data_IF_148110196616
#
_entry.id   IF_148110196616
#
_cell.length_a   1.000
_cell.length_b   1.000
_cell.length_c   1.000
_cell.angle_alpha   90.00
_cell.angle_beta   90.00
_cell.angle_gamma   90.00
#
_symmetry.space_group_name_H-M   'P 1'
#
loop_
_entity.id
_entity.type
_entity.pdbx_description
1 polymer ?
#
# COMPACT_ATOMS: atom_id res chain seq x y z
N UNK A 1 17.05 14.96 -18.09
CA UNK A 1 16.97 15.34 -16.44
C UNK A 1 16.95 13.85 -16.06
N UNK A 2 17.91 13.79 -15.00
CA UNK A 2 18.18 12.39 -14.05
C UNK A 2 16.61 12.30 -13.45
N UNK A 3 16.10 10.88 -13.31
CA UNK A 3 15.30 10.28 -12.73
C UNK A 3 15.35 10.86 -11.15
N UNK A 4 14.17 11.81 -10.71
CA UNK A 4 14.28 11.89 -9.01
C UNK A 4 14.42 10.06 -8.40
N UNK A 5 15.42 10.00 -7.55
CA UNK A 5 15.08 8.79 -7.23
C UNK A 5 14.01 9.13 -5.81
N UNK A 6 13.57 7.42 -5.37
CA UNK A 6 12.42 7.03 -4.27
C UNK A 6 12.82 7.70 -3.30
N UNK A 7 14.18 7.71 -2.89
CA UNK A 7 14.23 8.73 -1.59
C UNK A 7 13.93 10.08 -1.64
N UNK A 8 14.60 10.57 -2.80
CA UNK A 8 14.20 12.23 -2.77
C UNK A 8 12.33 12.21 -3.09
N UNK A 9 11.70 11.65 -3.63
CA UNK A 9 10.58 11.59 -3.73
C UNK A 9 9.70 11.27 -2.21
N UNK A 10 10.10 10.60 -1.42
CA UNK A 10 9.62 10.16 -0.13
C UNK A 10 9.84 11.76 0.60
N UNK A 11 11.23 12.02 0.91
CA UNK A 11 11.55 13.60 1.18
C UNK A 11 10.91 14.55 1.37
N UNK A 12 10.36 15.02 -0.37
CA UNK A 12 9.72 15.71 -0.98
C UNK A 12 8.35 15.56 -0.40
N UNK A 13 7.86 14.40 -0.14
CA UNK A 13 6.65 14.07 0.03
C UNK A 13 6.54 14.61 1.19
N UNK A 14 7.45 14.61 2.61
CA UNK A 14 7.38 14.75 4.04
C UNK A 14 7.35 16.17 4.12
N UNK A 15 8.01 16.78 3.32
CA UNK A 15 8.22 18.75 3.20
C UNK A 15 7.24 19.35 2.80
N UNK A 16 6.80 19.33 1.66
CA UNK A 16 5.56 19.84 1.15
C UNK A 16 4.33 18.81 2.37
N UNK A 17 4.14 17.89 2.58
CA UNK A 17 2.93 17.64 4.01
C UNK A 17 2.96 18.63 5.29
N UNK A 18 4.76 18.61 5.94
CA UNK A 18 4.48 19.12 6.54
C UNK A 18 4.71 20.84 6.65
N UNK A 19 4.78 21.17 5.81
CA UNK A 19 4.29 22.81 5.13
C UNK A 19 3.06 22.95 4.92
N UNK A 20 2.50 22.01 4.54
CA UNK A 20 0.66 21.88 4.19
C UNK A 20 0.23 22.39 5.72
N UNK A 21 0.55 21.29 6.57
CA UNK A 21 0.62 21.38 7.88
C UNK A 21 0.38 22.11 8.68
N UNK A 22 1.85 23.19 8.48
CA UNK A 22 2.02 24.48 9.63
C UNK A 22 0.94 25.66 8.45
N UNK A 23 0.49 25.71 7.13
CA UNK A 23 -0.09 26.12 6.82
C UNK A 23 -1.97 26.31 7.45
N UNK A 24 -1.88 24.88 7.83
CA UNK A 24 -3.31 24.66 8.11
C UNK A 24 -3.21 23.92 9.36
N UNK A 25 -3.86 24.80 10.71
CA UNK A 25 -3.68 24.20 12.16
C UNK A 25 -5.07 22.67 12.47
N UNK A 26 -5.62 23.25 11.59
CA UNK A 26 -7.07 22.12 12.10
C UNK A 26 -7.14 20.90 11.10
N UNK A 27 -7.70 20.13 10.84
CA UNK A 27 -7.85 18.83 10.36
C UNK A 27 -8.71 18.84 9.17
N UNK A 28 -9.30 20.27 8.39
CA UNK A 28 -9.76 20.41 7.35
C UNK A 28 -11.17 19.84 7.10
N UNK A 29 -11.50 19.90 6.11
CA UNK A 29 -12.46 18.93 5.52
C UNK A 29 -12.81 17.99 5.79
N UNK A 30 -14.06 17.18 6.26
CA UNK A 30 -13.76 15.78 7.00
C UNK A 30 -14.88 15.34 5.93
N UNK A 31 -14.47 14.05 5.50
CA UNK A 31 -14.86 13.53 4.10
C UNK A 31 -16.16 12.28 5.25
N UNK A 32 -17.07 12.50 4.20
CA UNK A 32 -18.04 11.44 4.80
C UNK A 32 -17.95 9.89 4.41
N UNK A 33 -17.81 10.12 3.34
CA UNK A 33 -17.16 8.34 3.25
C UNK A 33 -15.98 7.94 3.64
N UNK A 34 -16.05 6.99 3.84
CA UNK A 34 -14.35 6.19 3.90
C UNK A 34 -13.76 5.44 2.61
N UNK A 35 -12.30 5.52 2.82
CA UNK A 35 -11.99 5.72 1.69
C UNK A 35 -11.96 4.32 1.05
N UNK A 36 -11.94 3.36 1.30
CA UNK A 36 -12.51 1.87 1.08
C UNK A 36 -13.43 1.46 1.69
N UNK A 37 -14.57 0.77 1.37
CA UNK A 37 -15.62 -0.31 1.86
C UNK A 37 -14.93 -1.76 2.33
N UNK A 38 -14.58 -2.05 3.23
CA UNK A 38 -14.00 -2.79 4.01
C UNK A 38 -14.38 -4.56 3.50
N UNK A 39 -15.50 -4.38 3.38
CA UNK A 39 -16.49 -5.55 2.65
C UNK A 39 -15.98 -5.78 1.24
N UNK A 40 -15.63 -5.05 0.39
CA UNK A 40 -15.17 -4.76 -1.03
C UNK A 40 -13.88 -5.38 -1.23
N UNK A 41 -13.71 -6.38 -2.33
CA UNK A 41 -12.19 -6.99 -1.88
C UNK A 41 -11.90 -6.73 -3.68
N UNK A 42 -10.24 -6.76 -3.78
CA UNK A 42 -9.46 -6.59 -5.29
C UNK A 42 -8.85 -7.52 -5.48
N UNK A 43 -8.56 -7.75 -6.79
CA UNK A 43 -7.33 -8.53 -6.97
C UNK A 43 -5.60 -7.25 -7.11
N UNK A 44 -4.49 -8.16 -6.24
CA UNK A 44 -3.73 -7.41 -6.21
C UNK A 44 -2.88 -8.13 -6.09
N UNK A 45 -1.60 -7.64 -6.23
CA UNK A 45 -0.18 -9.19 -5.76
C UNK A 45 0.55 -7.84 -5.13
N UNK A 46 1.52 -9.04 -4.09
CA UNK A 46 1.82 -8.16 -2.74
C UNK A 46 2.88 -8.85 -2.12
N UNK A 47 3.13 -8.41 -0.95
CA UNK A 47 3.97 -8.80 0.31
C UNK A 47 3.39 -8.85 1.07
N UNK A 48 3.51 -9.86 2.61
CA UNK A 48 3.07 -9.97 3.57
C UNK A 48 4.37 -10.24 4.45
N UNK A 49 4.97 -9.16 4.68
CA UNK A 49 6.00 -9.96 5.43
C UNK A 49 6.36 -10.08 7.07
N UNK A 50 7.07 -10.42 7.64
CA UNK A 50 7.06 -10.53 8.94
C UNK A 50 6.84 -9.27 9.86
N UNK A 51 6.71 -9.37 10.96
CA UNK A 51 6.31 -7.74 11.39
C UNK A 51 7.49 -7.28 12.02
N UNK A 52 8.36 -7.13 12.37
CA UNK A 52 9.43 -6.58 12.63
C UNK A 52 8.86 -6.07 14.18
N UNK A 53 10.15 -6.30 15.46
CA UNK A 53 9.50 -5.73 17.04
C UNK A 53 9.02 -4.01 16.50
N UNK A 54 10.21 -3.43 15.59
CA UNK A 54 10.23 -1.58 15.59
C UNK A 54 8.70 -1.22 14.79
N UNK A 55 8.48 -2.14 14.28
CA UNK A 55 7.24 -2.24 13.19
C UNK A 55 6.06 -2.32 14.21
N UNK A 56 5.74 -3.38 14.76
CA UNK A 56 5.06 -3.68 15.83
C UNK A 56 4.77 -2.74 17.00
N UNK A 57 5.77 -2.11 17.52
CA UNK A 57 5.49 -1.27 18.53
C UNK A 57 5.04 0.37 17.78
N UNK A 58 6.05 0.19 16.41
CA UNK A 58 4.96 1.47 16.03
C UNK A 58 3.27 1.57 15.07
N UNK A 59 2.49 0.00 15.13
CA UNK A 59 1.75 0.67 14.71
C UNK A 59 0.28 0.03 15.89
N UNK A 60 1.65 -0.43 16.99
CA UNK A 60 0.84 -0.61 18.63
C UNK A 60 0.63 0.96 19.14
N UNK A 61 1.22 1.87 18.84
CA UNK A 61 1.65 2.94 19.41
C UNK A 61 0.18 4.11 18.31
N UNK A 62 0.36 4.31 17.19
CA UNK A 62 -0.62 4.21 15.98
C UNK A 62 -1.87 3.99 16.36
N UNK A 63 -2.34 2.48 16.80
CA UNK A 63 -3.56 1.85 17.31
C UNK A 63 -3.97 2.86 18.58
N UNK A 64 -3.28 2.86 19.57
CA UNK A 64 -3.16 3.66 20.79
C UNK A 64 -3.85 4.78 21.03
N UNK A 65 -3.53 6.05 19.62
CA UNK A 65 -3.06 7.45 19.58
C UNK A 65 -4.69 7.32 18.94
N UNK A 66 -5.21 6.28 17.99
CA UNK A 66 -6.45 6.76 17.16
C UNK A 66 -7.45 5.97 17.96
N UNK A 67 -7.40 5.33 19.08
CA UNK A 67 -7.97 4.33 19.56
C UNK A 67 -10.28 4.79 19.70
N UNK A 68 -9.97 5.41 20.10
CA UNK A 68 -11.29 6.43 19.92
C UNK A 68 -11.31 7.60 18.98
N UNK A 69 -10.81 7.48 17.77
CA UNK A 69 -10.78 8.49 16.96
C UNK A 69 -11.69 7.80 15.93
N UNK A 70 -13.05 7.76 15.25
CA UNK A 70 -13.74 7.77 14.21
C UNK A 70 -13.60 8.05 13.02
N UNK A 71 -12.44 8.95 12.94
CA UNK A 71 -11.88 9.68 11.11
C UNK A 71 -10.85 8.87 11.03
N UNK A 72 -10.33 7.58 12.10
CA UNK A 72 -8.99 7.12 12.24
C UNK A 72 -9.39 5.36 11.44
N UNK A 73 -8.13 5.40 10.26
CA UNK A 73 -8.27 3.74 9.91
C UNK A 73 -7.12 3.81 9.84
N UNK A 74 -6.60 2.55 11.35
CA UNK A 74 -5.44 2.87 11.61
C UNK A 74 -5.09 1.01 11.23
N UNK A 75 -3.81 0.57 10.64
CA UNK A 75 -3.60 -0.65 10.37
C UNK A 75 -3.48 -1.80 11.14
N UNK A 76 -3.76 -3.08 11.42
CA UNK A 76 -3.70 -4.05 12.37
C UNK A 76 -2.54 -4.70 11.69
N UNK A 77 -1.82 -5.24 12.98
CA UNK A 77 -0.81 -6.22 12.76
C UNK A 77 -0.74 -6.85 11.48
N UNK A 78 -1.77 -7.89 11.58
CA UNK A 78 -2.27 -8.86 10.57
C UNK A 78 -1.81 -8.07 9.33
N UNK A 79 -2.56 -7.03 9.00
CA UNK A 79 -2.81 -6.43 7.60
C UNK A 79 -1.10 -6.13 7.06
N UNK A 80 -0.33 -6.05 7.76
CA UNK A 80 1.27 -5.69 7.47
C UNK A 80 1.12 -5.95 6.02
N UNK A 81 1.31 -5.14 5.27
CA UNK A 81 1.83 -5.55 3.35
C UNK A 81 2.52 -4.64 2.63
N UNK A 82 3.04 -4.93 1.67
CA UNK A 82 3.75 -4.03 0.11
C UNK A 82 2.84 -4.10 -0.54
N UNK A 83 2.01 -3.47 -1.19
CA UNK A 83 1.44 -3.63 -2.38
C UNK A 83 2.62 -3.71 -3.28
N UNK A 84 2.56 -4.95 -3.98
CA UNK A 84 3.69 -4.97 -5.37
C UNK A 84 2.83 -3.85 -6.79
N UNK A 85 1.51 -4.40 -7.23
CA UNK A 85 0.88 -4.06 -8.14
C UNK A 85 -0.62 -4.26 -7.91
N UNK A 86 -1.45 -3.47 -7.49
CA UNK A 86 -2.98 -3.29 -7.42
C UNK A 86 -3.68 -3.61 -9.01
N UNK A 87 -4.05 -4.89 -9.25
CA UNK A 87 -4.62 -4.94 -10.34
C UNK A 87 -6.60 -4.67 -10.93
N UNK A 88 -7.39 -4.35 -9.53
CA UNK A 88 -8.31 -3.73 -10.13
C UNK A 88 -9.24 -2.73 -8.46
N UNK A 89 -9.96 -2.37 -8.85
CA UNK A 89 -10.65 -1.87 -8.24
C UNK A 89 -11.82 -2.90 -7.08
N UNK A 90 -11.60 -2.42 -5.56
CA UNK A 90 -12.14 -3.25 -4.88
C UNK A 90 -13.88 -3.30 -5.73
N UNK A 91 -14.28 -4.59 -6.07
CA UNK A 91 -15.36 -4.99 -6.51
C UNK A 91 -16.35 -5.82 -6.29
N UNK A 92 -15.42 -6.95 -5.91
CA UNK A 92 -15.36 -8.32 -5.70
C UNK A 92 -16.40 -8.45 -4.20
N UNK A 93 -17.75 -9.42 -3.54
CA UNK A 93 -17.63 -9.62 -2.50
C UNK A 93 -16.61 -10.95 -2.21
N UNK A 94 -17.14 -10.79 -1.15
CA UNK A 94 -16.15 -12.33 -0.46
C UNK A 94 -16.79 -13.81 -1.16
N UNK A 95 -17.59 -14.58 -1.48
CA UNK A 95 -18.35 -15.58 -2.30
C UNK A 95 -18.36 -15.76 -3.37
N UNK A 96 -18.01 -13.73 -4.28
CA UNK A 96 -18.16 -14.02 -5.15
C UNK A 96 -17.28 -14.67 -6.21
N UNK A 97 -17.48 -15.55 -7.00
CA UNK A 97 -16.52 -16.31 -8.18
C UNK A 97 -15.83 -15.38 -8.68
N UNK A 98 -14.58 -15.35 -9.27
CA UNK A 98 -13.70 -14.63 -9.98
C UNK A 98 -14.24 -14.97 -11.62
N UNK A 99 -14.15 -14.00 -12.10
CA UNK A 99 -14.56 -13.92 -13.96
C UNK A 99 -13.53 -14.92 -14.37
N UNK A 100 -13.88 -16.10 -15.21
CA UNK A 100 -13.41 -17.18 -16.18
C UNK A 100 -11.94 -16.15 -16.49
N UNK A 101 -11.54 -15.28 -17.02
CA UNK A 101 -10.65 -14.68 -17.42
C UNK A 101 -9.33 -14.48 -16.51
N UNK A 102 -9.78 -14.72 -14.75
CA UNK A 102 -8.62 -15.23 -13.73
C UNK A 102 -7.45 -16.02 -14.10
N UNK A 103 -8.00 -17.31 -15.03
CA UNK A 103 -6.66 -18.30 -15.34
C UNK A 103 -5.74 -17.52 -16.15
N UNK A 104 -5.99 -16.84 -17.25
CA UNK A 104 -4.82 -15.84 -17.67
C UNK A 104 -3.96 -15.13 -16.96
N UNK A 105 -4.71 -14.32 -15.76
CA UNK A 105 -4.09 -13.78 -14.76
C UNK A 105 -2.94 -14.89 -13.92
N UNK A 106 -3.72 -15.63 -13.41
CA UNK A 106 -2.81 -16.69 -13.09
C UNK A 106 -1.51 -16.92 -13.81
N UNK A 107 -1.74 -17.53 -14.95
CA UNK A 107 -0.92 -17.52 -16.45
C UNK A 107 0.68 -17.19 -16.02
N UNK A 108 -0.10 -15.60 -16.13
CA UNK A 108 0.84 -14.77 -16.38
C UNK A 108 1.50 -14.31 -15.36
N UNK A 109 0.90 -14.82 -14.32
CA UNK A 109 1.83 -14.47 -12.76
C UNK A 109 3.12 -15.78 -12.21
N UNK A 110 2.62 -16.70 -13.12
CA UNK A 110 3.05 -17.84 -12.61
C UNK A 110 4.80 -18.03 -12.83
N UNK A 111 5.14 -16.61 -13.70
CA UNK A 111 6.53 -16.15 -13.39
C UNK A 111 7.26 -15.60 -12.07
N UNK A 112 6.23 -15.03 -11.50
CA UNK A 112 6.63 -14.08 -10.62
C UNK A 112 5.97 -14.86 -9.16
N UNK A 113 5.39 -16.09 -9.07
CA UNK A 113 5.22 -16.28 -7.81
C UNK A 113 6.40 -17.47 -7.09
N UNK A 114 6.41 -16.83 -5.91
CA UNK A 114 7.02 -17.68 -4.83
C UNK A 114 8.42 -16.29 -5.12
N UNK A 115 8.38 -15.63 -6.30
CA UNK A 115 9.72 -14.59 -6.01
C UNK A 115 9.92 -13.90 -4.80
N UNK A 116 11.06 -14.04 -4.05
CA UNK A 116 11.15 -12.99 -2.94
C UNK A 116 11.31 -11.50 -3.21
N UNK A 117 11.17 -10.73 -2.67
CA UNK A 117 11.84 -9.04 -2.69
C UNK A 117 11.61 -8.61 -1.34
N UNK A 118 13.06 -7.72 -1.38
CA UNK A 118 13.30 -6.64 -0.45
C UNK A 118 13.07 -5.42 -0.77
N UNK A 119 12.22 -4.92 0.45
CA UNK A 119 12.26 -3.68 0.55
C UNK A 119 13.64 -2.73 1.71
N UNK A 120 14.34 -2.36 1.04
CA UNK A 120 15.26 -1.85 2.39
C UNK A 120 14.94 -0.42 3.08
N UNK A 121 15.64 0.13 4.31
CA UNK A 121 15.55 1.53 4.62
C UNK A 121 14.30 1.68 4.77
N UNK A 122 13.49 0.98 5.71
CA UNK A 122 11.91 1.54 6.08
C UNK A 122 12.30 2.62 6.98
N UNK A 123 11.55 4.02 6.17
CA UNK A 123 10.72 5.34 7.16
C UNK A 123 9.38 5.67 6.63
N UNK A 124 9.06 6.31 8.02
CA UNK A 124 7.82 6.47 7.83
C UNK A 124 7.65 8.17 6.74
N UNK A 125 6.74 8.16 6.01
CA UNK A 125 6.75 9.04 4.92
C UNK A 125 4.80 9.55 5.18
N UNK A 126 4.95 10.83 5.87
CA UNK A 126 3.68 11.66 5.66
C UNK A 126 3.07 12.21 3.93
N UNK A 127 1.70 11.56 4.09
CA UNK A 127 0.81 12.72 3.16
C UNK A 127 -0.32 13.33 3.87
N UNK A 128 -0.57 14.29 3.27
CA UNK A 128 -1.54 15.53 3.84
C UNK A 128 -2.50 14.95 4.99
N UNK A 129 -3.03 13.14 4.82
CA UNK A 129 -4.27 13.03 5.57
C UNK A 129 -3.90 11.61 5.74
N UNK A 130 -2.54 11.04 5.33
CA UNK A 130 -1.93 9.06 5.73
C UNK A 130 -0.80 9.08 6.46
N UNK A 131 -0.36 8.48 7.16
CA UNK A 131 1.23 7.49 7.41
C UNK A 131 1.65 6.48 6.58
N UNK A 132 2.42 6.59 6.13
CA UNK A 132 2.75 5.40 4.87
C UNK A 132 4.20 4.89 6.15
N UNK A 133 4.56 3.42 5.88
CA UNK A 133 5.83 3.07 6.12
C UNK A 133 6.47 2.89 4.54
N UNK A 134 7.67 3.30 4.14
CA UNK A 134 8.32 3.35 3.14
C UNK A 134 9.24 2.65 2.89
N UNK A 135 9.86 2.17 1.93
CA UNK A 135 10.95 2.06 1.12
C UNK A 135 11.77 1.95 0.07
N UNK A 136 12.75 1.12 -0.27
CA UNK A 136 13.44 1.24 -1.50
C UNK A 136 13.71 -0.09 -1.57
N UNK A 137 13.26 -0.64 -2.78
CA UNK A 137 13.21 -2.01 -3.27
C UNK A 137 14.36 -2.23 -3.94
N UNK A 138 14.70 -3.77 -4.02
CA UNK A 138 15.74 -3.98 -4.82
C UNK A 138 15.56 -3.82 -6.48
N UNK A 139 16.61 -3.58 -7.62
CA UNK A 139 16.27 -3.43 -8.83
C UNK A 139 15.68 -4.27 -9.17
N UNK A 140 16.11 -5.65 -9.22
CA UNK A 140 15.38 -6.75 -9.70
C UNK A 140 13.40 -6.55 -9.16
N UNK A 141 13.29 -6.05 -8.12
CA UNK A 141 12.07 -6.41 -8.10
C UNK A 141 11.28 -5.27 -8.45
N UNK A 142 11.74 -3.92 -8.98
CA UNK A 142 11.19 -2.86 -9.74
C UNK A 142 11.26 -3.39 -11.40
N UNK A 143 11.74 -4.15 -11.54
CA UNK A 143 12.42 -4.47 -13.08
C UNK A 143 11.30 -5.53 -13.44
N UNK A 144 10.75 -6.55 -12.13
CA UNK A 144 9.65 -7.45 -12.12
C UNK A 144 8.38 -6.89 -12.17
N UNK A 145 7.95 -5.63 -11.05
CA UNK A 145 6.77 -4.89 -11.11
C UNK A 145 6.42 -4.14 -12.76
N UNK A 146 7.91 -3.96 -13.13
CA UNK A 146 7.89 -3.03 -14.76
C UNK A 146 6.82 -4.43 -15.84
N UNK A 147 7.86 -5.48 -15.91
CA UNK A 147 7.80 -6.26 -16.62
C UNK A 147 6.11 -7.15 -16.25
N UNK A 148 6.08 -7.28 -15.32
CA UNK A 148 4.39 -7.84 -14.98
C UNK A 148 3.51 -6.74 -15.26
N UNK A 149 3.57 -5.44 -14.94
CA UNK A 149 2.47 -4.29 -15.39
C UNK A 149 2.22 -4.90 -16.89
N UNK A 150 3.57 -4.69 -17.76
CA UNK A 150 3.41 -4.84 -19.16
C UNK A 150 2.40 -6.02 -19.63
N UNK A 151 2.59 -7.15 -18.95
CA UNK A 151 1.98 -8.32 -19.16
C UNK A 151 0.91 -8.39 -18.99
N UNK A 152 0.19 -7.82 -17.88
CA UNK A 152 -0.99 -7.35 -17.62
C UNK A 152 -1.94 -6.39 -18.57
N UNK A 153 -0.83 -5.34 -19.20
CA UNK A 153 -1.33 -4.46 -20.08
C UNK A 153 -1.85 -4.99 -21.79
N UNK A 154 -1.12 -6.28 -21.94
CA UNK A 154 -1.16 -7.23 -22.85
C UNK A 154 -1.98 -8.22 -23.07
N UNK A 155 -3.18 -8.22 -22.43
CA UNK A 155 -3.39 -8.96 -21.60
C UNK A 155 -5.07 -8.43 -21.28
N UNK A 156 -6.22 -9.46 -21.31
CA UNK A 156 -7.53 -9.09 -20.78
C UNK A 156 -7.99 -8.13 -19.77
N UNK A 157 -7.07 -8.31 -19.04
CA UNK A 157 -6.90 -7.61 -17.90
C UNK A 157 -6.56 -5.99 -18.13
N UNK A 158 -6.07 -5.56 -18.91
CA UNK A 158 -5.82 -4.02 -19.64
C UNK A 158 -6.86 -3.28 -19.06
N UNK A 159 -7.99 -3.41 -19.31
CA UNK A 159 -9.18 -2.46 -18.83
C UNK A 159 -9.14 -2.08 -17.36
N UNK A 160 -9.30 -3.09 -16.54
CA UNK A 160 -9.33 -3.23 -14.93
C UNK A 160 -8.34 -2.58 -14.66
N UNK A 161 -6.92 -2.61 -14.97
CA UNK A 161 -6.02 -2.16 -14.01
C UNK A 161 -5.46 -0.53 -14.57
N UNK A 162 -6.13 -0.44 -15.95
CA UNK A 162 -6.07 0.82 -16.41
C UNK A 162 -7.09 1.94 -15.63
N UNK A 163 -8.11 1.06 -14.68
CA UNK A 163 -9.24 1.68 -14.49
C UNK A 163 -8.59 1.96 -12.99
N UNK A 164 -8.09 1.01 -12.79
CA UNK A 164 -7.41 1.22 -10.94
C UNK A 164 -6.30 1.87 -10.85
N UNK A 165 -5.57 2.59 -11.83
CA UNK A 165 -4.83 3.45 -12.39
C UNK A 165 -5.18 4.53 -12.63
N UNK A 166 -6.27 5.02 -12.74
CA UNK A 166 -6.65 6.27 -13.48
C UNK A 166 -6.32 7.63 -13.21
N UNK A 167 -5.69 7.84 -11.45
CA UNK A 167 -5.12 8.89 -11.23
C UNK A 167 -4.01 8.61 -10.71
N UNK A 168 -3.17 7.83 -11.36
CA UNK A 168 -1.58 7.59 -10.64
C UNK A 168 -1.06 6.82 -11.97
N UNK A 169 0.32 6.58 -11.65
CA UNK A 169 1.12 6.24 -12.40
C UNK A 169 1.00 4.93 -12.18
N UNK A 170 1.69 4.12 -13.60
CA UNK A 170 1.33 2.70 -13.43
C UNK A 170 2.58 2.22 -13.87
N UNK A 171 3.76 1.84 -13.64
CA UNK A 171 3.15 1.19 -11.94
C UNK A 171 3.10 2.65 -10.83
N UNK A 172 2.63 2.75 -9.64
CA UNK A 172 2.92 3.70 -8.84
C UNK A 172 4.44 3.79 -8.36
N UNK A 173 4.63 4.71 -7.74
CA UNK A 173 6.76 5.11 -7.61
C UNK A 173 6.91 4.64 -6.02
N UNK A 174 6.03 4.71 -5.65
CA UNK A 174 6.33 4.38 -3.82
C UNK A 174 6.08 2.79 -4.05
N UNK A 175 6.70 2.68 -3.00
CA UNK A 175 6.42 0.89 -2.25
C UNK A 175 6.39 1.63 -0.40
N UNK A 176 5.10 1.44 -0.42
CA UNK A 176 4.63 1.42 1.01
C UNK A 176 3.61 0.31 1.55
N UNK A 177 3.52 0.26 2.81
CA UNK A 177 2.42 -0.04 3.42
C UNK A 177 1.78 1.02 4.14
N UNK A 178 0.45 1.10 3.71
CA UNK A 178 -0.39 2.26 4.51
C UNK A 178 -0.67 2.10 6.22
N UNK A 179 0.24 2.58 7.37
CA UNK A 179 -0.36 2.19 8.55
C UNK A 179 -1.22 3.36 9.18
N UNK A 180 -1.81 4.67 8.29
CA UNK A 180 -2.70 4.95 8.72
C UNK A 180 -3.38 5.81 8.16
N UNK A 181 -4.59 5.73 7.29
CA UNK A 181 -5.80 6.50 6.51
C UNK A 181 -6.26 7.94 7.43
N UNK A 182 -6.61 9.02 7.34
CA UNK A 182 -7.91 9.74 8.32
C UNK A 182 -8.08 10.37 7.33
N UNK A 183 -10.02 10.24 7.32
CA UNK A 183 -10.76 10.95 6.80
C UNK A 183 -11.81 12.12 7.20
N UNK A 184 -10.22 12.82 7.24
CA UNK A 184 -10.01 14.38 6.83
C UNK A 184 -9.11 14.98 6.08
N UNK A 185 -9.25 16.34 5.49
CA UNK A 185 -7.73 16.74 4.84
C UNK A 185 -6.57 16.45 5.26
N UNK A 186 -6.13 16.79 6.44
CA UNK A 186 -5.37 16.79 7.28
C UNK A 186 -5.41 16.16 8.09
N UNK A 187 -3.78 15.34 9.17
CA UNK A 187 -3.96 14.87 10.40
C UNK A 187 -4.76 15.23 11.20
N UNK A 188 -4.76 15.18 12.61
CA UNK A 188 -4.94 15.65 13.45
C UNK A 188 -3.48 16.17 14.33
N UNK A 189 -3.29 17.54 15.18
CA UNK A 189 -2.04 18.10 16.05
C UNK A 189 -1.73 16.54 16.34
N UNK A 190 -1.98 15.43 17.21
CA UNK A 190 -1.19 14.76 17.60
C UNK A 190 -0.69 13.60 16.67
N UNK A 191 -1.35 13.35 15.78
CA UNK A 191 -0.51 12.76 14.81
C UNK A 191 0.59 13.31 14.07
N UNK A 192 0.23 14.54 13.80
CA UNK A 192 1.46 15.10 12.86
C UNK A 192 2.60 15.34 14.02
N UNK A 193 2.20 15.23 15.46
CA UNK A 193 3.49 15.72 16.12
C UNK A 193 4.54 14.30 16.13
N UNK A 194 3.53 12.96 16.10
CA UNK A 194 3.85 11.38 16.46
C UNK A 194 4.49 11.10 15.15
N UNK A 195 4.10 11.95 14.01
CA UNK A 195 5.11 11.72 12.76
C UNK A 195 6.70 12.79 13.02
N UNK A 196 6.56 14.03 13.43
CA UNK A 196 7.66 14.73 13.15
C UNK A 196 8.50 14.21 14.39
N UNK A 197 8.20 13.56 15.10
CA UNK A 197 9.22 12.70 16.14
C UNK A 197 9.95 11.45 15.77
N UNK A 198 8.92 10.58 14.65
CA UNK A 198 9.41 9.49 14.62
C UNK A 198 10.02 9.56 12.96
N UNK A 199 9.95 10.87 12.18
CA UNK A 199 10.26 10.50 10.83
C UNK A 199 11.78 10.33 10.07
N UNK A 200 12.92 10.88 11.93
CA UNK A 200 14.15 9.85 11.34
C UNK A 200 14.74 8.48 11.50
N UNK A 201 13.15 7.71 12.29
CA UNK A 201 13.19 6.54 13.09
C UNK A 201 13.69 5.31 12.01
N UNK A 202 14.35 4.09 12.11
CA UNK A 202 14.61 3.35 11.21
C UNK A 202 14.12 1.88 11.23
N UNK A 203 13.05 1.54 10.40
CA UNK A 203 12.45 0.32 10.65
C UNK A 203 13.14 -0.55 10.43
N UNK A 204 13.97 -1.11 9.41
CA UNK A 204 14.90 -2.32 9.01
C UNK A 204 14.16 -2.25 7.81
N UNK A 205 14.34 -3.21 7.77
CA UNK A 205 14.31 -4.14 6.03
C UNK A 205 12.85 -4.58 6.21
N UNK A 206 12.16 -4.79 4.99
CA UNK A 206 11.05 -5.93 4.56
C UNK A 206 11.23 -6.63 3.35
N UNK A 207 11.23 -8.28 4.12
CA UNK A 207 11.26 -9.14 2.65
C UNK A 207 10.17 -10.17 2.74
N UNK A 208 9.96 -10.48 1.60
CA UNK A 208 8.57 -11.47 1.60
C UNK A 208 8.66 -12.21 0.68
N UNK A 209 7.73 -12.68 0.04
CA UNK A 209 7.42 -13.87 -0.85
C UNK A 209 6.36 -13.13 -1.66
N UNK A 210 6.39 -13.14 -3.16
CA UNK A 210 5.25 -12.39 -4.17
C UNK A 210 4.43 -13.30 -4.16
N UNK A 211 2.91 -12.36 -3.56
CA UNK A 211 1.41 -13.49 -4.12
C UNK A 211 0.46 -12.68 -4.73
N UNK A 212 -0.36 -13.34 -5.75
CA UNK A 212 -1.69 -12.88 -6.18
C UNK A 212 -2.58 -13.12 -5.10
N UNK A 213 -3.65 -12.46 -5.01
CA UNK A 213 -4.26 -12.64 -3.95
C UNK A 213 -6.08 -11.99 -4.67
N UNK A 214 -6.70 -12.57 -3.86
CA UNK A 214 -7.84 -11.22 -3.58
C UNK A 214 -8.47 -11.19 -2.29
N UNK A 215 -8.04 -9.79 -2.32
CA UNK A 215 -7.90 -9.26 -0.91
C UNK A 215 -8.95 -7.74 -0.61
N UNK A 216 -9.18 -7.68 0.85
CA UNK A 216 -9.33 -6.73 1.06
C UNK A 216 -8.64 -5.40 0.98
N UNK A 217 -8.55 -3.65 1.40
CA UNK A 217 -7.60 -2.81 1.14
C UNK A 217 -6.96 -2.91 1.66
N UNK A 218 -6.67 -3.78 3.08
CA UNK A 218 -5.63 -3.51 4.42
C UNK A 218 -4.88 -4.96 4.18
N UNK A 219 -5.33 -6.09 3.19
CA UNK A 219 -4.99 -7.39 3.76
C UNK A 219 -5.16 -8.03 4.93
N UNK A 220 -6.08 -7.62 5.39
CA UNK A 220 -6.54 -8.42 6.46
C UNK A 220 -7.31 -9.78 6.16
N UNK A 221 -8.17 -9.34 5.12
CA UNK A 221 -8.59 -10.66 4.20
C UNK A 221 -7.72 -10.99 3.25
N UNK A 222 -6.75 -12.17 3.03
CA UNK A 222 -6.34 -12.43 1.72
C UNK A 222 -6.68 -13.90 1.34
N UNK A 223 -6.87 -13.84 -0.09
CA UNK A 223 -6.92 -15.17 -0.42
C UNK A 223 -5.72 -15.13 -1.78
N UNK A 224 -5.21 -16.02 -1.21
CA UNK A 224 -3.65 -16.46 -2.50
C UNK A 224 -4.68 -17.27 -3.55
N UNK A 225 -4.72 -16.59 -4.76
CA UNK A 225 -5.02 -17.42 -5.75
C UNK A 225 -4.08 -18.37 -6.47
N UNK A 226 -4.25 -19.71 -5.68
CA UNK A 226 -2.69 -20.81 -6.55
C UNK A 226 -3.28 -21.54 -7.63
N UNK A 227 -2.12 -21.48 -8.76
CA UNK A 227 -2.53 -22.39 -9.52
C UNK A 227 -3.60 -23.30 -9.15
N UNK A 228 -4.62 -23.61 -9.68
CA UNK A 228 -5.74 -24.70 -9.68
C UNK A 228 -4.60 -25.86 -10.70
N UNK A 229 -4.94 -26.66 -9.23
CA UNK A 229 -3.91 -28.05 -9.67
C UNK A 229 -5.08 -28.24 -10.53
N UNK A 230 -4.36 -28.88 -12.07
CA UNK A 230 -5.23 -29.37 -13.53
C UNK A 230 -5.81 -30.97 -12.66
#
# INVERSE_FOLDING_TARGET
>A
MKPISLQERYRSANENTVAMWAKNAGIGEVREESYYDPAKLALATGIQPPVSFNVSCLISELQRLTKDDPLADTLPAQGFHFTFLPLTLPLYNLNQPLPAKVAQLTNIWAEFHGRKIVIRNLRLVALPSQLLLAGIPETSAIAMRQSFSEKVLASQWKNELLMRHTNSALPAPFWHSTLLRYRAAFLPAALRQFFLERQASDFADAAGELTLAKVNYNWTTCYPLTESVR
#
